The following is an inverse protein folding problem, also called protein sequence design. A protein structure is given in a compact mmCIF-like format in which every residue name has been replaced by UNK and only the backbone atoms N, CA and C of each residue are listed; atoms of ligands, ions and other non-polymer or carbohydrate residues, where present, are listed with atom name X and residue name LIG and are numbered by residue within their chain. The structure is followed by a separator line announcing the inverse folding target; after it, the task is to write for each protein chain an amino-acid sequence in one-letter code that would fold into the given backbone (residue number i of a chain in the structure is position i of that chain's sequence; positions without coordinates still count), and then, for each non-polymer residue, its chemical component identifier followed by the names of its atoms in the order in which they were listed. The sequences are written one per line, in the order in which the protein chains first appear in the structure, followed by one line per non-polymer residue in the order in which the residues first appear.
data_IF_083092086576
#
_entry.id   IF_083092086576
#
_cell.length_a   1.000
_cell.length_b   1.000
_cell.length_c   1.000
_cell.angle_alpha   90.00
_cell.angle_beta   90.00
_cell.angle_gamma   90.00
#
_symmetry.space_group_name_H-M   'P 1'
#
loop_
_entity.id
_entity.type
_entity.pdbx_description
1 polymer ?
#
# COMPACT_ATOMS: atom_id res chain seq x y z
N UNK A 1 -7.30 -19.27 15.50
CA UNK A 1 -6.97 -20.89 14.74
C UNK A 1 -8.52 -20.76 14.17
N UNK A 2 -9.66 -21.65 15.29
CA UNK A 2 -11.22 -21.62 14.74
C UNK A 2 -11.86 -20.44 14.07
N UNK A 3 -11.93 -19.44 14.84
CA UNK A 3 -12.32 -18.11 14.31
C UNK A 3 -11.80 -17.94 12.26
N UNK A 4 -10.40 -18.17 12.66
CA UNK A 4 -9.46 -17.98 11.57
C UNK A 4 -10.04 -18.94 9.87
N UNK A 5 -10.52 -19.91 10.63
CA UNK A 5 -10.54 -21.29 9.41
C UNK A 5 -12.57 -20.60 9.75
N UNK A 6 -13.17 -20.74 10.03
CA UNK A 6 -14.64 -20.17 9.86
C UNK A 6 -14.70 -19.32 9.35
N UNK A 7 -13.88 -17.61 9.33
CA UNK A 7 -14.04 -17.23 8.97
C UNK A 7 -13.54 -17.23 6.99
N UNK A 8 -12.32 -17.69 6.67
CA UNK A 8 -12.16 -17.99 5.44
C UNK A 8 -13.26 -18.87 5.04
N UNK A 9 -13.63 -20.31 5.70
CA UNK A 9 -14.68 -20.93 4.70
C UNK A 9 -15.88 -20.24 4.27
N UNK A 10 -16.10 -19.25 5.16
CA UNK A 10 -17.43 -18.30 4.74
C UNK A 10 -17.59 -17.34 3.93
N UNK A 11 -16.24 -16.78 3.71
CA UNK A 11 -15.93 -15.93 2.64
C UNK A 11 -15.10 -16.69 1.56
N UNK A 12 -14.76 -17.80 1.81
CA UNK A 12 -14.06 -18.63 0.34
C UNK A 12 -15.13 -18.17 -0.78
N UNK A 13 -14.05 -17.96 -2.12
CA UNK A 13 -12.70 -17.99 -2.28
C UNK A 13 -11.98 -17.07 -2.22
N UNK A 14 -12.95 -15.83 -1.18
CA UNK A 14 -12.57 -14.71 -0.90
C UNK A 14 -13.47 -13.27 -1.75
N UNK A 15 -13.14 -12.38 -0.79
CA UNK A 15 -13.85 -10.85 -1.50
C UNK A 15 -12.92 -10.27 -2.89
N UNK A 16 -13.35 -9.98 -3.49
CA UNK A 16 -12.51 -9.15 -4.85
C UNK A 16 -12.92 -8.04 -5.04
N UNK A 17 -12.64 -6.59 -5.08
CA UNK A 17 -12.30 -5.47 -5.55
C UNK A 17 -12.17 -5.14 -6.70
N UNK A 18 -12.89 -4.62 -7.53
CA UNK A 18 -12.70 -3.90 -9.16
C UNK A 18 -10.68 -3.97 -9.08
N UNK A 19 -10.22 -3.48 -8.51
CA UNK A 19 -8.41 -3.93 -8.51
C UNK A 19 -8.16 -5.05 -8.30
N UNK A 20 -8.42 -5.94 -7.54
CA UNK A 20 -8.24 -7.53 -6.89
C UNK A 20 -8.82 -7.84 -8.54
N UNK A 21 -9.75 -8.04 -9.20
CA UNK A 21 -10.23 -9.07 -10.25
C UNK A 21 -9.36 -7.95 -11.71
N UNK A 22 -9.20 -6.77 -11.74
CA UNK A 22 -7.92 -6.74 -12.60
C UNK A 22 -6.40 -7.67 -12.31
N UNK A 23 -6.12 -7.22 -11.39
CA UNK A 23 -4.98 -8.32 -10.88
C UNK A 23 -5.26 -10.00 -11.04
N UNK A 24 -6.33 -10.24 -10.80
CA UNK A 24 -6.49 -11.47 -10.86
C UNK A 24 -6.85 -11.81 -12.20
N UNK A 25 -7.24 -11.38 -13.43
CA UNK A 25 -6.91 -11.03 -14.82
C UNK A 25 -5.38 -11.03 -15.40
N UNK A 26 -4.89 -10.20 -14.89
CA UNK A 26 -2.88 -10.73 -14.96
C UNK A 26 -2.55 -11.58 -14.50
N UNK A 27 -2.97 -12.15 -13.35
CA UNK A 27 -2.48 -13.91 -13.12
C UNK A 27 -3.05 -14.83 -13.45
N UNK A 28 -4.04 -15.07 -14.28
CA UNK A 28 -5.02 -16.19 -15.53
C UNK A 28 -4.08 -15.52 -16.23
N UNK A 29 -4.00 -14.70 -16.95
CA UNK A 29 -3.03 -14.45 -18.65
C UNK A 29 -1.36 -14.78 -18.16
N UNK A 30 -0.97 -14.73 -17.01
CA UNK A 30 0.64 -14.58 -16.82
C UNK A 30 1.10 -13.84 -16.87
N UNK A 31 0.63 -12.08 -17.39
CA UNK A 31 1.18 -11.17 -18.43
C UNK A 31 0.71 -10.07 -17.09
N UNK A 32 1.86 -9.15 -16.49
CA UNK A 32 1.96 -8.79 -15.06
C UNK A 32 2.12 -7.16 -15.97
N UNK A 33 1.52 -6.31 -15.32
CA UNK A 33 1.61 -5.19 -15.32
C UNK A 33 1.67 -4.08 -13.82
N UNK A 34 2.48 -2.92 -14.37
CA UNK A 34 2.85 -1.91 -12.73
C UNK A 34 1.69 -1.08 -12.19
N UNK A 35 0.52 -1.02 -13.63
CA UNK A 35 -0.69 0.01 -13.13
C UNK A 35 -1.02 -0.45 -11.69
N UNK A 36 -0.85 -1.61 -10.91
CA UNK A 36 -0.80 -1.42 -9.58
C UNK A 36 0.08 -2.71 -9.31
N UNK A 37 1.50 -2.34 -8.33
CA UNK A 37 2.03 -3.38 -7.70
C UNK A 37 2.09 -4.77 -7.92
N UNK A 38 2.90 -5.21 -9.22
CA UNK A 38 2.51 -6.64 -9.63
C UNK A 38 2.47 -7.63 -8.46
N UNK A 39 3.01 -7.42 -7.54
CA UNK A 39 3.35 -8.37 -6.27
C UNK A 39 1.98 -9.18 -6.15
N UNK A 40 0.94 -8.64 -6.35
CA UNK A 40 -0.48 -9.26 -5.74
C UNK A 40 -0.87 -9.78 -7.10
N UNK A 41 -0.24 -9.43 -8.49
CA UNK A 41 -1.10 -10.69 -9.41
C UNK A 41 -0.03 -12.13 -9.61
N UNK A 42 1.52 -11.74 -8.97
CA UNK A 42 2.62 -12.64 -9.16
C UNK A 42 2.00 -13.63 -7.88
N UNK A 43 1.65 -12.88 -6.92
CA UNK A 43 1.21 -14.27 -5.84
C UNK A 43 -0.15 -14.67 -5.79
N UNK A 44 -1.29 -14.20 -6.54
CA UNK A 44 -2.51 -14.78 -7.24
C UNK A 44 -2.21 -15.79 -8.12
N UNK A 45 -1.38 -15.01 -9.54
CA UNK A 45 -0.92 -16.42 -10.59
C UNK A 45 0.00 -17.59 -9.89
N UNK A 46 1.25 -17.66 -8.52
CA UNK A 46 1.32 -18.72 -8.22
C UNK A 46 0.48 -19.72 -7.33
N UNK A 47 -0.56 -18.81 -6.94
CA UNK A 47 -1.83 -19.34 -6.16
C UNK A 47 -2.95 -20.50 -7.14
N UNK A 48 -2.76 -19.61 -8.02
CA UNK A 48 -3.75 -20.56 -9.20
C UNK A 48 -3.11 -21.80 -10.02
N UNK A 49 -2.08 -22.05 -9.48
CA UNK A 49 -1.29 -23.25 -10.03
C UNK A 49 -2.16 -24.47 -8.86
N UNK A 50 -2.21 -24.15 -7.65
CA UNK A 50 -3.26 -25.13 -6.95
C UNK A 50 -4.40 -25.10 -6.83
N UNK A 51 -4.97 -26.18 -6.57
CA UNK A 51 -6.60 -26.81 -6.31
C UNK A 51 -6.98 -25.75 -5.39
N UNK A 52 -7.89 -25.17 -5.47
CA UNK A 52 -8.89 -24.41 -4.54
C UNK A 52 -7.97 -22.98 -3.64
N UNK A 53 -7.19 -22.58 -4.64
CA UNK A 53 -5.77 -21.79 -4.42
C UNK A 53 -6.29 -20.39 -4.00
N UNK A 54 -7.00 -19.70 -4.17
CA UNK A 54 -7.80 -18.38 -3.71
C UNK A 54 -8.26 -19.12 -2.61
N UNK A 55 -8.93 -20.39 -2.00
CA UNK A 55 -9.98 -20.39 -0.96
C UNK A 55 -8.10 -19.88 0.42
N UNK A 56 -7.04 -21.37 -0.42
CA UNK A 56 -5.77 -21.15 0.28
C UNK A 56 -5.19 -19.86 0.77
N UNK A 57 -5.43 -19.10 -0.26
CA UNK A 57 -4.50 -17.74 -0.08
C UNK A 57 -5.69 -16.73 0.87
N UNK A 58 -6.71 -16.75 1.08
CA UNK A 58 -7.95 -16.46 1.63
C UNK A 58 -7.37 -16.66 3.19
N UNK A 59 -7.08 -18.00 3.47
CA UNK A 59 -7.05 -18.75 4.61
C UNK A 59 -5.93 -18.51 5.41
N UNK A 60 -5.00 -17.94 4.47
CA UNK A 60 -3.56 -17.66 4.85
C UNK A 60 -3.25 -16.49 5.04
N UNK A 61 -3.90 -15.17 4.27
CA UNK A 61 -4.37 -13.82 4.66
C UNK A 61 -5.19 -13.77 6.06
N UNK A 62 -6.16 -14.21 6.23
CA UNK A 62 -7.11 -14.37 7.33
C UNK A 62 -6.02 -14.93 8.60
N UNK A 63 -5.74 -16.21 8.61
CA UNK A 63 -4.90 -16.59 9.45
C UNK A 63 -3.30 -15.50 10.23
N UNK A 64 -2.95 -14.58 9.21
CA UNK A 64 -1.73 -14.43 9.35
C UNK A 64 -2.44 -12.58 9.60
N UNK A 65 -3.66 -12.29 9.03
CA UNK A 65 -3.84 -10.99 10.10
C UNK A 65 -4.02 -11.61 11.25
N UNK A 66 -5.24 -11.98 11.89
CA UNK A 66 -5.48 -12.52 12.91
C UNK A 66 -4.26 -12.83 14.04
N UNK A 67 -3.33 -13.70 13.57
CA UNK A 67 -2.08 -14.17 13.93
C UNK A 67 -0.94 -12.76 14.41
N UNK A 68 -1.25 -11.65 13.74
CA UNK A 68 -0.35 -10.51 13.30
C UNK A 68 -1.14 -9.38 14.66
N UNK A 69 -2.57 -9.57 14.62
CA UNK A 69 -2.52 -8.55 15.64
C UNK A 69 -2.53 -9.59 17.10
N UNK A 70 -2.56 -10.39 17.15
CA UNK A 70 -2.59 -11.20 18.65
C UNK A 70 -1.08 -10.77 18.74
N UNK A 71 -0.08 -11.41 17.92
CA UNK A 71 1.80 -10.78 18.45
C UNK A 71 1.69 -9.74 18.52
N UNK A 72 1.56 -9.02 17.84
CA UNK A 72 1.27 -7.26 18.07
C UNK A 72 0.89 -6.64 19.42
N UNK A 73 -0.23 -6.93 19.64
CA UNK A 73 -0.93 -6.55 20.89
C UNK A 73 -0.43 -7.35 22.03
N UNK A 74 0.53 -8.76 21.54
CA UNK A 74 0.95 -9.26 23.24
C UNK A 74 2.63 -8.55 23.50
N UNK A 75 3.61 -8.21 21.96
CA UNK A 75 4.95 -7.65 22.32
C UNK A 75 4.47 -6.60 22.77
N UNK A 76 3.40 -5.82 22.60
CA UNK A 76 3.19 -4.07 23.20
C UNK A 76 2.57 -4.16 24.69
N UNK A 77 2.03 -5.16 24.66
CA UNK A 77 1.78 -5.71 25.90
C UNK A 77 2.91 -5.86 27.20
N UNK A 78 3.47 -6.30 26.72
CA UNK A 78 5.03 -7.15 27.37
C UNK A 78 5.89 -5.78 27.58
N UNK A 79 5.91 -5.16 26.53
CA UNK A 79 6.78 -3.39 27.01
C UNK A 79 6.49 -2.94 27.90
N UNK A 80 4.91 -3.02 27.91
CA UNK A 80 4.22 -2.02 29.33
C UNK A 80 4.13 -2.87 30.32
N UNK A 81 4.46 -3.99 30.35
CA UNK A 81 3.94 -4.82 31.74
C UNK A 81 5.47 -4.85 32.44
N UNK A 82 5.49 -4.65 33.83
CA UNK A 82 6.85 -4.89 34.77
C UNK A 82 6.84 -6.58 34.23
N UNK A 83 7.98 -7.02 33.87
CA UNK A 83 7.90 -8.61 34.01
C UNK A 83 7.90 -9.55 35.16
N UNK A 84 8.34 -8.40 36.69
CA UNK A 84 7.90 -9.15 37.78
C UNK A 84 6.70 -9.03 38.26
N UNK A 85 5.92 -8.73 37.75
CA UNK A 85 4.70 -8.47 37.97
C UNK A 85 3.57 -9.40 37.79
N UNK A 86 3.26 -10.59 38.59
CA UNK A 86 2.23 -11.77 37.98
C UNK A 86 0.77 -10.96 37.98
N UNK A 87 0.52 -10.06 38.15
CA UNK A 87 -0.69 -9.26 37.78
C UNK A 87 -0.83 -9.42 36.58
N UNK A 88 0.42 -8.37 36.56
CA UNK A 88 0.27 -7.29 35.12
C UNK A 88 0.43 -8.57 33.91
N UNK A 89 0.95 -10.10 34.12
CA UNK A 89 0.87 -11.39 32.81
C UNK A 89 -0.63 -11.57 32.87
N UNK A 90 -1.24 -11.74 33.91
CA UNK A 90 -2.98 -11.73 34.04
C UNK A 90 -3.94 -11.06 32.91
N UNK A 91 -3.39 -9.62 33.31
CA UNK A 91 -4.15 -8.56 32.71
C UNK A 91 -3.69 -8.49 31.20
N UNK A 92 -2.46 -8.62 30.86
CA UNK A 92 -1.64 -8.57 29.49
C UNK A 92 -2.46 -10.08 28.84
N UNK A 93 -2.58 -11.10 29.55
CA UNK A 93 -3.34 -12.57 28.84
C UNK A 93 -4.67 -11.89 28.86
N UNK A 94 -5.32 -11.62 29.93
CA UNK A 94 -6.94 -11.16 29.64
C UNK A 94 -7.10 -10.02 28.54
N UNK A 95 -6.54 -8.92 28.45
CA UNK A 95 -6.38 -8.11 27.44
C UNK A 95 -6.02 -8.56 25.93
N UNK A 96 -5.03 -9.67 25.68
CA UNK A 96 -5.07 -9.95 24.71
C UNK A 96 -6.28 -11.12 23.95
N UNK A 97 -6.73 -11.81 25.31
CA UNK A 97 -8.35 -12.63 25.18
C UNK A 97 -9.50 -11.99 24.60
N UNK A 98 -9.35 -10.55 25.48
CA UNK A 98 -10.78 -9.69 25.30
C UNK A 98 -10.53 -8.79 23.45
N UNK A 99 -9.15 -8.54 22.74
CA UNK A 99 -9.03 -8.61 21.34
C UNK A 99 -9.48 -9.64 20.44
N UNK A 100 -8.49 -10.95 20.67
CA UNK A 100 -9.12 -12.18 19.93
C UNK A 100 -10.53 -12.16 20.20
N UNK A 101 -11.57 -11.97 21.01
CA UNK A 101 -12.80 -12.09 21.10
C UNK A 101 -13.44 -11.34 20.72
N UNK A 102 -13.20 -9.90 20.26
CA UNK A 102 -14.10 -8.67 20.20
C UNK A 102 -13.65 -8.91 18.48
N UNK A 103 -12.33 -8.97 17.75
CA UNK A 103 -12.01 -9.61 16.40
C UNK A 103 -13.24 -9.63 15.29
N UNK A 104 -13.60 -10.65 15.95
CA UNK A 104 -14.36 -11.16 14.75
C UNK A 104 -15.64 -10.29 14.48
N UNK A 105 -16.11 -9.76 16.24
CA UNK A 105 -17.54 -8.03 15.71
C UNK A 105 -17.06 -7.08 15.04
N UNK A 106 -15.27 -7.09 14.76
CA UNK A 106 -15.02 -5.93 13.95
C UNK A 106 -15.14 -5.81 12.40
N UNK A 107 -15.38 -5.52 11.28
CA UNK A 107 -15.44 -4.43 9.85
C UNK A 107 -14.22 -5.35 9.67
N UNK A 108 -12.50 -5.33 10.59
CA UNK A 108 -11.06 -6.10 10.17
C UNK A 108 -11.53 -7.40 9.71
N UNK A 109 -11.93 -8.28 10.35
CA UNK A 109 -12.39 -9.27 9.73
C UNK A 109 -13.04 -9.37 8.22
N UNK A 110 -13.87 -8.59 7.52
CA UNK A 110 -14.08 -8.77 6.41
C UNK A 110 -13.18 -8.12 5.55
N UNK A 111 -12.50 -7.17 5.96
CA UNK A 111 -11.06 -6.98 5.03
C UNK A 111 -10.10 -8.12 5.03
N UNK A 112 -9.69 -8.65 6.30
CA UNK A 112 -8.72 -9.64 6.15
C UNK A 112 -8.93 -11.26 5.36
N UNK A 113 -10.65 -11.39 5.01
CA UNK A 113 -11.19 -11.85 3.59
C UNK A 113 -11.47 -11.59 2.19
N UNK A 114 -11.19 -10.11 1.99
CA UNK A 114 -10.68 -9.30 1.00
C UNK A 114 -9.32 -9.06 0.19
N UNK A 115 -9.21 -9.48 -0.98
CA UNK A 115 -8.05 -9.53 -1.44
C UNK A 115 -8.29 -7.98 -2.23
N UNK A 116 -7.36 -7.24 -1.27
CA UNK A 116 -6.94 -5.82 -1.60
C UNK A 116 -5.52 -5.99 -0.88
N UNK A 117 -4.69 -4.79 -2.02
CA UNK A 117 -3.20 -4.64 -1.35
C UNK A 117 -3.06 -4.10 -0.25
N UNK A 118 -3.74 -2.95 0.30
CA UNK A 118 -4.05 -2.52 1.34
C UNK A 118 -4.43 -3.46 2.50
N UNK A 119 -4.59 -4.71 2.10
CA UNK A 119 -5.18 -5.17 4.02
C UNK A 119 -3.53 -6.40 3.44
N UNK A 120 -2.82 -6.64 2.66
CA UNK A 120 -1.73 -7.43 2.64
C UNK A 120 -0.76 -6.51 3.20
N UNK A 121 -0.80 -5.20 2.89
CA UNK A 121 0.67 -3.86 3.46
C UNK A 121 0.01 -3.79 4.89
N UNK A 122 -1.64 -3.73 5.00
CA UNK A 122 -1.25 -3.67 6.81
C UNK A 122 -0.96 -5.08 7.68
N UNK A 123 -1.75 -6.35 6.98
CA UNK A 123 -0.89 -7.40 7.62
C UNK A 123 0.54 -7.43 7.83
N UNK A 124 1.29 -7.22 6.62
CA UNK A 124 3.16 -7.53 7.04
C UNK A 124 3.26 -6.30 7.67
N UNK A 125 3.18 -4.91 7.70
CA UNK A 125 2.94 -3.61 9.00
C UNK A 125 2.61 -4.46 10.61
N UNK A 126 1.62 -5.44 10.74
CA UNK A 126 1.60 -5.89 12.05
C UNK A 126 2.87 -6.50 12.37
N UNK A 127 3.09 -7.85 11.20
CA UNK A 127 4.51 -8.30 11.95
C UNK A 127 5.44 -7.47 11.81
N UNK A 128 5.66 -6.84 10.89
CA UNK A 128 7.25 -5.88 10.90
C UNK A 128 6.75 -4.73 12.49
N UNK A 129 6.22 -4.57 12.53
CA UNK A 129 5.68 -3.79 14.41
C UNK A 129 6.32 -5.05 15.08
N UNK A 130 5.47 -6.41 15.54
CA UNK A 130 5.80 -7.20 16.10
C UNK A 130 6.58 -7.57 16.27
N UNK A 131 7.23 -7.59 15.34
CA UNK A 131 9.02 -8.38 14.98
C UNK A 131 9.78 -7.11 15.74
N UNK A 132 9.61 -6.10 14.91
CA UNK A 132 10.62 -4.85 15.54
C UNK A 132 10.74 -4.64 17.23
N UNK A 133 9.21 -4.87 17.81
CA UNK A 133 9.48 -4.82 19.13
C UNK A 133 9.66 -6.20 19.69
N UNK A 134 9.72 -6.93 19.53
CA UNK A 134 10.35 -8.01 20.00
C UNK A 134 11.77 -8.21 20.08
N UNK A 135 12.48 -7.74 19.05
CA UNK A 135 14.22 -7.76 18.00
C UNK A 135 14.32 -6.42 19.55
N UNK A 136 13.87 -5.40 19.61
CA UNK A 136 14.07 -4.66 20.30
C UNK A 136 14.47 -4.82 21.84
N UNK A 137 13.13 -5.56 22.13
CA UNK A 137 13.30 -6.12 23.84
C UNK A 137 14.65 -7.47 24.09
N UNK A 138 14.47 -8.04 23.16
CA UNK A 138 15.54 -9.06 23.20
C UNK A 138 16.94 -9.28 22.79
N UNK A 139 17.30 -7.96 22.50
CA UNK A 139 18.46 -7.26 21.55
C UNK A 139 19.59 -7.61 22.47
N UNK A 140 19.55 -7.30 24.35
CA UNK A 140 21.09 -7.47 24.70
C UNK A 140 21.06 -8.99 25.37
N UNK A 141 20.06 -9.61 25.09
CA UNK A 141 20.43 -10.70 25.92
C UNK A 141 20.68 -12.15 24.08
N UNK A 142 20.43 -11.47 23.62
CA UNK A 142 20.60 -12.28 22.23
C UNK A 142 22.48 -12.32 21.72
N UNK A 143 22.88 -13.66 21.34
CA UNK A 143 24.08 -13.82 20.36
C UNK A 143 23.55 -12.75 18.78
N UNK A 144 25.29 -12.41 18.55
CA UNK A 144 25.47 -12.03 17.25
C UNK A 144 25.00 -12.26 15.91
N UNK A 145 24.87 -13.92 16.21
CA UNK A 145 24.35 -14.52 14.83
C UNK A 145 22.97 -14.37 14.77
N UNK A 146 22.22 -14.42 15.94
CA UNK A 146 20.87 -14.07 15.69
C UNK A 146 20.14 -13.59 15.81
N UNK A 147 21.04 -12.29 16.19
CA UNK A 147 20.56 -10.54 16.19
C UNK A 147 20.94 -10.46 14.56
N UNK A 148 21.46 -10.73 14.03
CA UNK A 148 21.48 -10.33 12.61
C UNK A 148 21.08 -11.09 11.76
N UNK A 149 20.52 -12.25 11.84
CA UNK A 149 19.36 -12.97 11.12
C UNK A 149 17.85 -12.41 11.67
N UNK A 150 17.77 -12.08 13.11
CA UNK A 150 16.84 -11.17 12.89
C UNK A 150 16.62 -9.53 12.38
N UNK A 151 17.84 -8.86 12.31
CA UNK A 151 18.00 -7.92 11.19
C UNK A 151 17.44 -8.36 9.56
N UNK A 152 17.86 -9.14 9.42
CA UNK A 152 17.61 -9.80 8.28
C UNK A 152 16.26 -10.01 7.87
N UNK A 153 16.00 -10.62 8.57
CA UNK A 153 14.51 -11.00 8.39
C UNK A 153 13.59 -9.30 8.91
N UNK A 154 13.72 -8.70 9.32
CA UNK A 154 12.76 -7.66 9.90
C UNK A 154 12.97 -6.44 8.28
N UNK A 155 14.45 -6.97 7.87
CA UNK A 155 14.62 -6.01 6.17
C UNK A 155 13.80 -6.54 5.48
N UNK A 156 13.93 -7.95 5.15
CA UNK A 156 13.25 -8.42 4.15
C UNK A 156 11.11 -8.36 4.47
N UNK A 157 10.81 -8.30 5.64
CA UNK A 157 9.44 -7.93 6.29
C UNK A 157 8.58 -6.66 5.75
N UNK A 158 9.82 -5.53 5.79
CA UNK A 158 9.83 -4.22 5.89
C UNK A 158 9.98 -3.91 4.26
N UNK A 159 10.73 -4.63 3.51
CA UNK A 159 10.92 -4.32 1.49
C UNK A 159 9.41 -4.81 1.24
N UNK A 160 9.01 -6.32 2.19
CA UNK A 160 7.38 -6.96 1.26
C UNK A 160 6.34 -6.04 1.71
N UNK A 161 6.46 -5.24 2.95
CA UNK A 161 5.19 -4.56 3.59
C UNK A 161 4.85 -3.16 2.73
N UNK A 162 5.98 -3.23 1.99
CA UNK A 162 6.22 -1.82 0.62
C UNK A 162 5.88 -2.13 -0.87
N UNK A 163 5.87 -3.80 -1.04
CA UNK A 163 5.82 -4.22 -2.35
C UNK A 163 4.36 -3.98 -2.36
N UNK A 164 3.25 -4.12 -1.90
CA UNK A 164 1.84 -3.93 -2.68
C UNK A 164 1.20 -2.90 -3.30
N UNK A 165 2.24 -1.68 -2.67
CA UNK A 165 1.60 0.12 -2.71
C UNK A 165 2.83 0.81 -3.12
N UNK A 166 2.75 1.27 -4.26
CA UNK A 166 3.78 2.20 -4.79
C UNK A 166 4.08 3.38 -3.68
N UNK A 167 2.68 4.12 -3.03
CA UNK A 167 3.32 5.25 -1.81
C UNK A 167 3.73 4.35 -0.66
N UNK A 168 3.96 3.19 -0.38
CA UNK A 168 4.65 2.72 0.72
C UNK A 168 6.28 2.96 0.56
N UNK A 169 6.66 3.19 -0.64
CA UNK A 169 8.00 3.35 -0.41
C UNK A 169 8.68 4.41 1.08
N UNK A 170 7.87 5.23 1.33
CA UNK A 170 7.87 6.89 2.18
C UNK A 170 8.37 6.31 3.75
N UNK A 171 7.26 4.72 3.66
CA UNK A 171 7.05 4.09 5.09
C UNK A 171 8.75 3.71 5.40
N UNK A 172 9.41 3.27 4.34
CA UNK A 172 10.51 2.85 4.50
C UNK A 172 11.60 3.47 5.13
N UNK A 173 11.36 4.86 4.78
CA UNK A 173 12.31 5.69 6.15
C UNK A 173 11.56 6.01 7.35
N UNK A 174 10.83 5.77 7.78
CA UNK A 174 10.44 5.54 9.42
C UNK A 174 11.22 4.50 9.86
N UNK A 175 10.73 3.28 9.22
CA UNK A 175 11.06 1.96 9.66
C UNK A 175 12.94 1.80 9.51
N UNK A 176 13.37 1.97 8.32
CA UNK A 176 14.73 2.04 8.78
C UNK A 176 15.34 2.92 9.84
N UNK A 177 14.57 4.23 10.34
CA UNK A 177 15.01 4.86 11.84
C UNK A 177 15.18 3.87 12.85
N UNK A 178 13.53 3.14 12.94
CA UNK A 178 13.43 2.18 13.73
C UNK A 178 14.72 1.05 13.56
N UNK A 179 14.91 0.70 12.88
CA UNK A 179 15.71 -0.70 12.70
C UNK A 179 16.70 0.32 13.37
N UNK A 180 17.16 1.26 12.73
CA UNK A 180 18.58 1.74 12.89
C UNK A 180 18.78 2.26 14.72
N UNK A 181 17.72 2.27 14.98
CA UNK A 181 17.30 2.54 16.94
C UNK A 181 17.42 0.76 17.11
N UNK A 182 17.16 -0.01 16.65
CA UNK A 182 16.68 -1.29 17.47
C UNK A 182 18.20 -1.67 17.73
N UNK A 183 19.28 -1.60 16.29
CA UNK A 183 20.95 -2.10 16.59
C UNK A 183 21.93 -1.30 16.77
N UNK A 184 21.74 0.28 16.77
CA UNK A 184 22.57 1.42 17.56
C UNK A 184 22.91 1.35 18.75
N UNK A 185 22.21 0.44 19.94
CA UNK A 185 23.09 0.26 20.89
C UNK A 185 24.18 0.15 20.83
N UNK A 186 25.18 -0.47 20.07
CA UNK A 186 26.48 -0.69 19.86
C UNK A 186 27.37 0.36 19.24
N UNK A 187 27.31 1.01 18.66
CA UNK A 187 27.80 1.69 17.57
C UNK A 187 26.92 3.16 16.31
N UNK A 188 27.21 4.14 17.05
CA UNK A 188 26.85 5.47 16.13
C UNK A 188 26.72 5.00 14.22
N UNK A 189 28.57 4.72 13.68
CA UNK A 189 28.78 5.17 12.41
C UNK A 189 27.85 3.31 11.63
N UNK A 190 27.22 2.57 12.72
CA UNK A 190 26.48 1.61 11.64
C UNK A 190 24.84 2.01 11.66
N UNK A 191 24.50 3.11 12.81
CA UNK A 191 22.81 3.16 12.57
C UNK A 191 22.63 3.84 10.96
N UNK A 192 23.40 4.58 10.41
CA UNK A 192 23.26 4.79 9.05
C UNK A 192 23.14 3.64 8.12
N UNK A 193 23.64 3.16 8.32
CA UNK A 193 23.96 1.44 7.27
C UNK A 193 22.49 0.97 7.39
N UNK A 194 22.21 0.87 8.32
CA UNK A 194 20.83 0.04 8.52
C UNK A 194 19.62 0.82 8.28
N UNK A 195 19.64 1.97 8.53
CA UNK A 195 18.98 3.07 7.84
C UNK A 195 18.24 2.74 6.69
N UNK A 196 19.20 2.27 5.31
CA UNK A 196 19.10 2.30 4.28
C UNK A 196 19.14 0.69 3.94
N UNK A 197 19.06 -0.15 4.61
CA UNK A 197 18.99 -1.44 4.45
C UNK A 197 18.10 -2.32 4.14
N UNK A 198 16.22 -1.18 4.73
CA UNK A 198 15.25 -1.76 4.13
C UNK A 198 15.20 -1.28 2.48
N UNK A 199 15.38 -0.20 2.35
CA UNK A 199 15.32 0.42 1.27
C UNK A 199 16.24 -0.39 -0.28
N UNK A 200 17.48 -0.46 0.30
CA UNK A 200 17.77 -1.56 -0.73
C UNK A 200 17.19 -2.83 -0.64
N UNK A 201 17.35 -3.62 0.19
CA UNK A 201 16.17 -4.77 0.63
C UNK A 201 15.17 -4.50 -0.78
N UNK A 202 14.20 -3.95 -0.55
CA UNK A 202 13.27 -3.16 -0.96
C UNK A 202 13.35 -3.17 -2.68
N UNK A 203 14.62 -2.30 -3.53
CA UNK A 203 14.83 -2.09 -4.46
C UNK A 203 15.67 -3.74 -5.51
N UNK A 204 16.52 -4.08 -4.43
CA UNK A 204 16.74 -5.49 -5.02
C UNK A 204 15.87 -6.48 -5.43
N UNK A 205 14.98 -6.49 -4.27
CA UNK A 205 13.46 -7.15 -4.91
C UNK A 205 12.55 -6.86 -6.04
N UNK A 206 12.58 -5.22 -6.28
CA UNK A 206 11.85 -5.18 -7.31
C UNK A 206 12.57 -5.20 -8.43
N UNK A 207 13.42 -5.12 -8.43
CA UNK A 207 14.54 -5.21 -9.83
C UNK A 207 14.45 -6.58 -10.32
N UNK A 208 14.49 -7.35 -8.94
CA UNK A 208 14.56 -9.24 -9.56
C UNK A 208 12.95 -9.49 -9.81
N UNK A 209 12.05 -8.97 -8.96
CA UNK A 209 10.38 -9.11 -9.73
C UNK A 209 9.76 -8.41 -11.01
N UNK A 210 10.60 -7.50 -11.17
CA UNK A 210 10.50 -6.79 -12.90
C UNK A 210 11.06 -7.57 -14.17
N UNK A 211 12.11 -8.47 -13.70
CA UNK A 211 13.38 -8.89 -14.09
C UNK A 211 12.72 -10.17 -14.46
N UNK A 212 12.53 -10.97 -13.64
CA UNK A 212 11.77 -12.24 -13.60
C UNK A 212 10.71 -12.29 -14.26
N UNK A 213 9.43 -11.41 -14.04
CA UNK A 213 8.46 -11.59 -14.02
C UNK A 213 7.95 -10.42 -15.83
N UNK A 214 8.85 -10.07 -16.02
CA UNK A 214 9.19 -9.06 -17.41
C UNK A 214 7.65 -8.16 -17.16
N UNK A 215 8.05 -7.71 -16.42
CA UNK A 215 6.88 -6.47 -15.65
C UNK A 215 6.41 -5.58 -16.86
N UNK A 216 5.34 -5.31 -17.25
CA UNK A 216 4.78 -4.71 -18.48
C UNK A 216 4.47 -3.23 -17.37
N UNK A 217 5.27 -1.79 -18.10
CA UNK A 217 5.63 -0.72 -17.61
C UNK A 217 4.21 0.25 -18.13
N UNK A 218 3.80 1.06 -17.42
CA UNK A 218 2.33 2.00 -17.74
C UNK A 218 3.01 3.13 -16.86
N UNK A 219 2.46 4.29 -17.69
CA UNK A 219 2.78 5.37 -17.41
C UNK A 219 1.52 6.37 -17.14
N UNK A 220 1.01 5.25 -15.15
CA UNK A 220 0.17 5.50 -14.54
C UNK A 220 0.10 7.18 -14.04
N UNK A 221 1.67 8.01 -14.07
CA UNK A 221 1.56 9.68 -13.46
C UNK A 221 0.56 10.22 -14.62
N UNK A 222 -0.04 9.17 -15.76
CA UNK A 222 -0.18 10.43 -17.15
C UNK A 222 -1.54 10.63 -16.43
N UNK A 223 -2.11 9.88 -15.75
CA UNK A 223 -3.69 10.11 -15.13
C UNK A 223 -3.57 11.14 -13.91
N UNK A 224 -2.60 11.12 -13.25
CA UNK A 224 -2.91 11.87 -12.13
C UNK A 224 -2.37 13.22 -13.29
N UNK A 225 -1.31 13.63 -13.56
CA UNK A 225 -1.16 15.03 -14.30
C UNK A 225 -2.15 14.94 -15.54
N UNK A 226 -3.11 14.24 -16.34
CA UNK A 226 -4.42 14.91 -16.57
C UNK A 226 -5.67 15.36 -15.99
N UNK A 227 -5.60 14.78 -14.46
CA UNK A 227 -6.73 15.25 -13.71
C UNK A 227 -5.96 15.92 -12.79
N UNK A 228 -4.44 16.81 -13.08
CA UNK A 228 -4.55 18.29 -12.70
C UNK A 228 -4.57 19.16 -13.48
N UNK A 229 -4.16 18.91 -14.83
CA UNK A 229 -4.16 19.68 -16.17
C UNK A 229 -5.77 19.85 -15.77
N UNK A 230 -6.84 19.18 -16.14
CA UNK A 230 -8.13 19.30 -16.38
C UNK A 230 -8.88 20.10 -15.05
N UNK A 231 -8.36 20.00 -13.86
CA UNK A 231 -8.44 20.76 -12.80
C UNK A 231 -8.43 21.87 -12.98
N UNK A 232 -7.05 22.38 -13.27
CA UNK A 232 -6.19 23.61 -13.42
C UNK A 232 -7.20 24.28 -14.63
N UNK A 233 -8.23 23.50 -15.38
CA UNK A 233 -8.85 24.14 -16.62
C UNK A 233 -10.12 24.82 -15.93
N UNK A 234 -10.55 23.77 -14.85
CA UNK A 234 -11.67 24.01 -14.39
C UNK A 234 -11.69 25.01 -13.53
N UNK A 235 -10.58 25.49 -12.70
CA UNK A 235 -10.44 26.74 -11.55
C UNK A 235 -9.81 27.59 -12.34
N UNK A 236 -9.12 27.62 -13.57
CA UNK A 236 -8.43 28.72 -13.59
C UNK A 236 -8.19 28.62 -15.62
N UNK A 237 -9.60 29.44 -15.98
CA UNK A 237 -9.96 29.20 -17.60
C UNK A 237 -8.77 29.91 -18.19
N UNK A 238 -8.44 30.93 -17.94
CA UNK A 238 -6.86 31.98 -18.50
C UNK A 238 -5.87 30.97 -18.54
N UNK A 239 -5.31 30.25 -17.21
CA UNK A 239 -4.27 28.62 -17.74
C UNK A 239 -4.78 28.19 -18.24
N UNK A 240 -5.81 27.42 -18.93
CA UNK A 240 -6.37 26.81 -19.28
C UNK A 240 -6.42 26.85 -21.22
N UNK A 241 -6.22 28.04 -21.27
CA UNK A 241 -6.10 28.90 -22.50
C UNK A 241 -4.91 28.53 -22.90
N UNK A 242 -3.95 28.34 -22.49
CA UNK A 242 -1.89 28.24 -22.56
C UNK A 242 -2.02 27.03 -22.66
N UNK A 243 -2.61 25.93 -22.11
CA UNK A 243 -2.45 24.31 -22.08
C UNK A 243 -3.27 24.05 -23.55
N UNK A 244 -2.81 24.12 -25.14
CA UNK A 244 -3.44 23.57 -25.89
C UNK A 244 -3.27 22.36 -26.21
N UNK A 245 -2.61 21.34 -25.43
CA UNK A 245 -2.89 19.79 -25.45
C UNK A 245 -3.66 19.78 -24.85
N UNK A 246 -4.02 20.14 -23.53
CA UNK A 246 -4.99 19.81 -22.61
C UNK A 246 -6.53 20.16 -22.92
N UNK A 247 -6.00 21.54 -23.57
CA UNK A 247 -7.77 21.88 -24.19
C UNK A 247 -8.26 21.41 -25.25
N UNK A 248 -7.40 20.82 -26.29
CA UNK A 248 -7.67 20.01 -27.51
C UNK A 248 -8.32 18.41 -26.93
N UNK A 249 -7.81 17.73 -25.68
CA UNK A 249 -8.05 16.96 -25.00
C UNK A 249 -9.14 16.58 -24.28
N UNK A 250 -9.71 17.42 -23.86
CA UNK A 250 -10.81 17.91 -22.74
C UNK A 250 -12.09 18.39 -23.30
N UNK A 251 -13.30 17.83 -23.25
CA UNK A 251 -14.56 18.63 -23.47
C UNK A 251 -15.25 19.80 -22.16
N UNK A 252 -14.55 20.84 -22.35
CA UNK A 252 -14.65 21.98 -21.67
C UNK A 252 -16.28 22.20 -20.82
N UNK A 253 -17.41 21.78 -21.44
CA UNK A 253 -18.70 21.96 -21.30
C UNK A 253 -18.81 20.59 -20.13
N UNK A 254 -18.47 19.42 -20.66
CA UNK A 254 -18.57 18.11 -20.00
C UNK A 254 -17.45 18.37 -18.53
N UNK A 255 -16.37 18.89 -18.74
CA UNK A 255 -15.47 19.67 -17.42
C UNK A 255 -16.14 20.30 -16.21
N UNK A 256 -16.98 21.33 -17.08
CA UNK A 256 -17.64 22.19 -16.15
C UNK A 256 -18.76 21.54 -15.03
N UNK A 257 -19.14 20.54 -15.74
CA UNK A 257 -20.78 20.07 -15.36
C UNK A 257 -20.28 19.08 -14.99
N UNK A 258 -19.26 17.66 -14.81
CA UNK A 258 -18.47 16.82 -14.43
C UNK A 258 -17.62 16.46 -13.92
N UNK A 259 -16.62 17.89 -13.33
CA UNK A 259 -14.99 17.67 -12.49
C UNK A 259 -15.30 17.44 -11.39
N UNK A 260 -14.62 16.54 -10.65
CA UNK A 260 -14.87 16.26 -9.42
C UNK A 260 -13.20 16.41 -8.70
N UNK A 261 -13.30 17.27 -7.53
CA UNK A 261 -12.10 17.11 -7.21
C UNK A 261 -11.24 15.77 -6.45
N UNK A 262 -10.51 15.54 -6.87
CA UNK A 262 -9.44 13.91 -6.51
C UNK A 262 -10.13 12.84 -7.49
N UNK A 263 -11.45 13.17 -7.79
CA UNK A 263 -11.85 11.81 -8.86
C UNK A 263 -11.90 11.69 -10.11
N UNK A 264 -11.17 10.13 -10.36
CA UNK A 264 -10.75 10.35 -12.27
C UNK A 264 -12.24 10.09 -13.00
N UNK A 265 -13.08 9.28 -12.04
CA UNK A 265 -14.19 8.25 -12.55
C UNK A 265 -14.61 9.25 -13.80
N UNK A 266 -15.44 10.81 -13.85
CA UNK A 266 -15.27 11.31 -14.86
C UNK A 266 -15.04 12.11 -16.08
N UNK A 267 -13.60 11.74 -15.62
CA UNK A 267 -12.41 11.99 -16.66
C UNK A 267 -12.28 10.88 -17.75
N UNK A 268 -12.40 9.96 -17.44
CA UNK A 268 -12.03 8.53 -17.87
C UNK A 268 -13.31 7.96 -18.09
N UNK A 269 -14.32 7.25 -17.09
CA UNK A 269 -15.43 6.69 -17.37
C UNK A 269 -16.55 6.63 -17.53
N UNK A 270 -16.78 8.67 -17.60
CA UNK A 270 -18.67 9.19 -17.64
C UNK A 270 -19.04 8.78 -19.16
N UNK A 271 -19.86 8.44 -19.31
CA UNK A 271 -20.77 8.73 -20.97
C UNK A 271 -21.46 9.75 -21.10
N UNK A 272 -20.94 10.16 -21.99
CA UNK A 272 -19.39 10.44 -22.59
C UNK A 272 -18.10 10.67 -21.54
N UNK A 273 -17.08 10.01 -21.82
CA UNK A 273 -16.23 10.93 -20.96
C UNK A 273 -15.33 12.17 -21.60
N UNK A 274 -14.90 13.31 -20.42
CA UNK A 274 -14.33 14.11 -20.09
C UNK A 274 -13.71 14.15 -20.95
N UNK A 275 -12.24 13.38 -20.66
CA UNK A 275 -11.25 13.60 -21.51
C UNK A 275 -11.00 12.23 -22.44
N UNK A 276 -10.12 12.77 -24.16
CA UNK A 276 -9.94 11.50 -24.94
C UNK A 276 -9.03 10.56 -24.03
N UNK A 277 -9.36 9.35 -24.88
CA UNK A 277 -8.38 8.05 -24.32
C UNK A 277 -6.90 8.28 -24.26
N UNK A 278 -6.72 9.13 -25.88
CA UNK A 278 -4.90 9.56 -25.68
C UNK A 278 -3.94 10.36 -24.61
N UNK A 279 -5.11 11.01 -23.50
CA UNK A 279 -5.02 12.36 -22.64
C UNK A 279 -4.71 11.23 -21.30
N UNK A 280 -5.59 10.20 -21.27
CA UNK A 280 -5.59 9.52 -19.80
C UNK A 280 -4.75 8.31 -20.16
N UNK A 281 -4.15 8.31 -21.56
CA UNK A 281 -3.45 6.53 -22.28
C UNK A 281 -2.42 6.51 -21.21
N UNK A 282 -1.75 5.67 -20.34
CA UNK A 282 -0.62 4.90 -20.06
C UNK A 282 0.49 4.84 -20.67
N UNK A 283 0.51 5.16 -21.95
CA UNK A 283 1.80 5.18 -22.75
C UNK A 283 2.26 6.69 -22.65
N UNK A 284 3.74 6.55 -23.09
CA UNK A 284 4.49 8.23 -22.83
C UNK A 284 3.48 9.02 -23.57
N UNK A 285 3.51 10.22 -23.35
CA UNK A 285 3.02 11.45 -23.75
C UNK A 285 3.65 12.83 -23.00
N UNK A 286 4.56 12.86 -24.40
CA UNK A 286 5.58 13.55 -24.02
C UNK A 286 4.56 15.96 -23.72
N UNK A 287 3.35 15.66 -24.90
CA UNK A 287 2.94 16.46 -24.96
C UNK A 287 2.42 17.07 -23.50
N UNK A 288 1.64 16.18 -22.97
CA UNK A 288 1.15 15.76 -21.46
C UNK A 288 2.17 16.29 -20.90
N UNK A 289 3.44 16.02 -20.81
CA UNK A 289 4.88 16.06 -19.28
C UNK A 289 4.86 17.25 -19.56
N UNK A 290 5.18 18.05 -20.84
CA UNK A 290 5.73 19.15 -21.17
C UNK A 290 4.69 20.99 -20.31
N UNK A 291 2.80 20.02 -20.76
CA UNK A 291 2.07 21.20 -19.99
C UNK A 291 1.69 20.70 -18.77
N UNK A 292 2.27 19.63 -18.05
CA UNK A 292 2.21 19.81 -16.58
C UNK A 292 3.18 20.58 -16.14
N UNK A 293 4.17 20.40 -16.11
CA UNK A 293 5.89 21.05 -16.04
C UNK A 293 5.62 22.45 -16.57
N UNK A 294 5.14 22.73 -17.72
CA UNK A 294 4.86 24.14 -17.59
C UNK A 294 3.52 24.71 -16.42
N UNK A 295 2.09 24.05 -16.31
CA UNK A 295 1.37 24.18 -15.31
C UNK A 295 2.27 24.27 -13.83
N UNK A 296 3.37 23.44 -13.51
CA UNK A 296 3.71 23.72 -12.13
C UNK A 296 4.56 25.06 -11.92
N UNK A 297 5.44 25.20 -13.61
CA UNK A 297 6.14 26.49 -12.85
C UNK A 297 5.17 27.71 -13.02
N UNK A 298 4.50 27.91 -14.16
CA UNK A 298 3.14 29.09 -14.34
C UNK A 298 2.35 29.54 -13.12
N UNK A 299 1.80 28.04 -12.66
CA UNK A 299 0.55 27.94 -11.73
C UNK A 299 0.04 27.27 -10.30
N UNK A 300 1.54 27.02 -10.00
CA UNK A 300 1.82 26.41 -8.59
C UNK A 300 0.89 26.59 -7.19
N UNK A 301 0.54 27.56 -7.27
CA UNK A 301 -0.30 27.74 -6.14
C UNK A 301 -1.76 27.50 -6.30
N UNK A 302 -2.26 27.61 -7.59
CA UNK A 302 -3.48 26.74 -8.45
C UNK A 302 -3.29 25.03 -8.36
N UNK A 303 -2.39 24.61 -8.62
CA UNK A 303 -2.10 22.81 -8.59
C UNK A 303 -1.83 22.59 -6.91
N UNK A 304 -1.61 23.52 -6.03
CA UNK A 304 -1.49 23.17 -4.88
C UNK A 304 -2.64 23.18 -3.95
N UNK A 305 -3.74 24.12 -4.37
CA UNK A 305 -4.98 24.46 -4.34
C UNK A 305 -6.25 23.23 -4.55
N UNK A 306 -5.75 22.68 -5.35
CA UNK A 306 -6.10 21.57 -6.38
C UNK A 306 -5.88 20.50 -5.65
N UNK A 307 -4.29 19.83 -5.09
CA UNK A 307 -4.03 19.12 -4.04
C UNK A 307 -4.75 18.90 -2.98
N UNK A 308 -4.55 20.27 -2.18
CA UNK A 308 -5.54 20.71 -0.89
C UNK A 308 -7.00 19.92 -0.84
N UNK A 309 -7.61 20.89 -1.96
CA UNK A 309 -9.30 20.63 -2.09
C UNK A 309 -9.41 19.32 -2.57
N UNK A 310 -8.64 18.29 -3.27
CA UNK A 310 -9.06 16.90 -3.27
C UNK A 310 -8.35 15.98 -2.11
N UNK A 311 -8.00 16.38 -1.01
CA UNK A 311 -7.45 15.95 0.05
C UNK A 311 -8.25 16.13 1.11
N UNK A 312 -8.89 17.37 0.94
CA UNK A 312 -10.00 17.39 2.34
C UNK A 312 -11.24 16.97 1.62
N UNK A 313 -11.36 16.64 0.34
CA UNK A 313 -12.99 15.79 0.25
C UNK A 313 -12.60 14.61 0.91
N UNK A 314 -11.74 13.63 0.75
CA UNK A 314 -11.52 12.62 1.43
C UNK A 314 -11.95 12.87 3.37
N UNK A 315 -12.57 13.83 3.57
CA UNK A 315 -12.82 13.63 4.47
C UNK A 315 -14.33 14.33 4.98
N UNK A 316 -14.99 14.43 3.79
CA UNK A 316 -16.02 14.84 3.60
C UNK A 316 -17.15 13.38 3.46
N UNK A 317 -18.12 13.55 4.60
CA UNK A 317 -18.66 12.65 4.81
C UNK A 317 -19.73 12.45 3.67
N UNK A 318 -20.08 13.37 2.82
CA UNK A 318 -21.19 12.94 1.83
C UNK A 318 -20.53 12.51 0.58
N UNK A 319 -19.52 12.34 0.38
CA UNK A 319 -18.69 11.68 -0.85
C UNK A 319 -19.11 9.98 -0.54
#
# INVERSE_FOLDING_TARGET
MMASIFTACIFAPGIMTNDSLGQYGEALRGTFGDWHPPVMSIVLHFFLFFKGGLTWLTGLQSISGILGIFVFSHEILRLLANEKNKDANLILAACTLTVLFLLPLTPTIFYFNTFIKDTWTAIVFLWVGAFSLRLFRQRQDMDKRSLQAGVFLLCLLMAFSSLPRHNSLIVLIPMGLCLSLIVSGTKKKQASLFFLLPLLTWLLINIAMYSLFSVRHYHHSNIVKALDLAGLCYINPDACRKLTYTRSSIDLDLLAKGYRFGNVHPLIWSEPPIATPGFTSAKPNPELDSEYLYALRNYPFDILRLKIESFMRLFDPRH
#
